data_IF_124143749372
#
_entry.id   IF_124143749372
#
_cell.length_a   1.000
_cell.length_b   1.000
_cell.length_c   1.000
_cell.angle_alpha   90.00
_cell.angle_beta   90.00
_cell.angle_gamma   90.00
#
_symmetry.space_group_name_H-M   'P 1'
#
loop_
_entity.id
_entity.type
_entity.pdbx_description
1 polymer ?
#
# COMPACT_ATOMS: atom_id res chain seq x y z
N UNK A 1 0.87 3.68 -27.89
CA UNK A 1 1.68 3.13 -27.43
C UNK A 1 0.99 3.35 -25.70
N UNK A 2 0.63 1.98 -25.08
CA UNK A 2 0.67 2.01 -23.74
C UNK A 2 1.42 2.90 -22.70
N UNK A 3 1.69 3.04 -22.06
CA UNK A 3 2.53 3.76 -20.55
C UNK A 3 2.06 3.83 -19.07
N UNK A 4 2.28 2.32 -19.03
CA UNK A 4 2.29 2.26 -17.54
C UNK A 4 2.81 2.80 -16.13
N UNK A 5 3.30 3.69 -16.68
CA UNK A 5 4.13 4.10 -15.48
C UNK A 5 3.59 5.67 -15.68
N UNK A 6 2.96 6.26 -14.45
CA UNK A 6 2.02 7.70 -14.51
C UNK A 6 1.93 8.36 -13.79
N UNK A 7 1.58 10.12 -13.35
CA UNK A 7 1.58 10.19 -12.09
C UNK A 7 0.07 10.37 -11.78
N UNK A 8 0.39 9.68 -10.73
CA UNK A 8 -1.07 9.91 -9.91
C UNK A 8 -1.81 11.09 -9.49
N UNK A 9 -3.15 11.38 -9.17
CA UNK A 9 -3.49 12.50 -9.05
C UNK A 9 -4.43 12.88 -7.50
N UNK A 10 -4.92 13.71 -6.94
CA UNK A 10 -5.88 13.80 -6.25
C UNK A 10 -5.14 12.99 -5.36
N UNK A 11 -5.82 12.30 -4.03
CA UNK A 11 -5.72 11.65 -2.89
C UNK A 11 -4.19 10.40 -2.83
N UNK A 12 -4.18 10.07 -4.03
CA UNK A 12 -3.24 8.87 -4.83
C UNK A 12 -1.75 9.68 -4.45
N UNK A 13 -1.47 10.89 -4.95
CA UNK A 13 -0.34 12.09 -4.91
C UNK A 13 0.37 12.00 -3.61
N UNK A 14 -0.50 11.69 -2.57
CA UNK A 14 -0.12 11.87 -1.19
C UNK A 14 1.08 10.37 -0.77
N UNK A 15 0.79 9.70 -1.50
CA UNK A 15 1.45 7.98 -1.32
C UNK A 15 2.81 8.36 -2.14
N UNK A 16 3.04 9.15 -3.57
CA UNK A 16 4.36 8.95 -4.70
C UNK A 16 3.74 10.23 -6.11
N UNK A 17 4.96 10.39 -6.47
CA UNK A 17 4.73 11.13 -7.68
C UNK A 17 4.77 10.07 -8.82
N UNK A 18 4.96 8.80 -8.89
CA UNK A 18 4.74 7.87 -9.99
C UNK A 18 4.13 6.92 -9.40
N UNK A 19 3.25 6.09 -10.71
CA UNK A 19 3.01 4.90 -9.97
C UNK A 19 2.26 3.71 -10.87
N UNK A 20 2.39 2.67 -10.92
CA UNK A 20 2.22 1.73 -12.21
C UNK A 20 1.06 0.46 -11.50
N UNK A 21 0.29 0.41 -12.09
CA UNK A 21 -0.65 -0.77 -12.27
C UNK A 21 -0.29 -2.09 -12.74
N UNK A 22 -0.06 -3.12 -12.35
CA UNK A 22 0.84 -3.88 -13.05
C UNK A 22 -0.73 -5.17 -13.27
N UNK A 23 -1.83 -5.45 -12.30
CA UNK A 23 -2.69 -6.18 -12.35
C UNK A 23 -3.97 -5.67 -13.00
N UNK A 24 -5.08 -5.67 -13.56
CA UNK A 24 -6.18 -5.89 -13.82
C UNK A 24 -6.92 -6.44 -12.65
N UNK A 25 -8.11 -5.48 -11.49
CA UNK A 25 -8.50 -6.45 -10.57
C UNK A 25 -7.76 -6.37 -9.74
N UNK A 26 -8.27 -7.18 -8.76
CA UNK A 26 -7.68 -7.31 -7.04
C UNK A 26 -9.31 -8.35 -6.45
N UNK A 27 -8.28 -9.70 -6.00
CA UNK A 27 -9.25 -10.39 -5.36
C UNK A 27 -9.30 -10.45 -3.72
N UNK A 28 -8.38 -9.35 -3.64
CA UNK A 28 -8.70 -9.34 -1.98
C UNK A 28 -9.83 -9.54 -1.36
N UNK A 29 -11.08 -9.12 -1.86
CA UNK A 29 -12.32 -8.87 -1.50
C UNK A 29 -12.66 -8.19 -1.07
N UNK A 30 -11.60 -6.74 -0.26
CA UNK A 30 -11.97 -5.51 0.56
C UNK A 30 -13.45 -5.11 0.27
N UNK A 31 -14.07 -4.59 1.67
CA UNK A 31 -15.81 -4.67 0.92
C UNK A 31 -15.89 -3.00 0.74
N UNK A 32 -14.35 -2.20 1.59
CA UNK A 32 -14.63 -0.82 1.40
C UNK A 32 -14.31 -0.58 0.24
N UNK A 33 -13.42 -1.26 -0.42
CA UNK A 33 -12.02 -0.54 -1.88
C UNK A 33 -12.74 -0.22 -2.82
N UNK A 34 -11.92 1.20 -3.07
CA UNK A 34 -12.86 2.26 -3.82
C UNK A 34 -12.28 2.12 -5.44
N UNK A 35 -11.44 0.94 -5.75
CA UNK A 35 -10.98 0.37 -6.63
C UNK A 35 -12.00 -0.41 -7.81
N UNK A 36 -12.74 -0.93 -6.57
CA UNK A 36 -14.03 -2.11 -7.19
C UNK A 36 -15.06 -1.31 -8.02
N UNK A 37 -15.51 -0.21 -7.47
CA UNK A 37 -16.76 0.77 -7.84
C UNK A 37 -16.24 1.57 -9.32
N UNK A 38 -14.71 1.80 -9.16
CA UNK A 38 -14.19 2.36 -10.19
C UNK A 38 -14.24 1.42 -11.33
N UNK A 39 -13.58 0.27 -11.06
CA UNK A 39 -12.84 -0.92 -12.16
C UNK A 39 -14.80 -1.19 -12.88
N UNK A 40 -15.79 -1.35 -11.79
CA UNK A 40 -17.32 -1.75 -12.66
C UNK A 40 -17.70 -0.48 -13.27
N UNK A 41 -17.78 0.44 -13.48
CA UNK A 41 -18.43 1.64 -14.02
C UNK A 41 -17.49 1.68 -15.35
N UNK A 42 -15.95 0.84 -15.69
CA UNK A 42 -15.70 1.08 -16.78
C UNK A 42 -15.53 -0.46 -17.87
N UNK A 43 -15.80 -1.57 -16.37
CA UNK A 43 -15.80 -2.58 -16.98
C UNK A 43 -17.06 -3.36 -16.55
N UNK A 44 -18.53 -3.01 -16.81
CA UNK A 44 -20.15 -3.36 -16.05
C UNK A 44 -20.06 -5.11 -16.39
N UNK A 45 -19.37 -5.89 -17.36
CA UNK A 45 -19.04 -7.23 -17.57
C UNK A 45 -18.44 -8.22 -16.89
N UNK A 46 -17.13 -7.07 -16.46
CA UNK A 46 -16.13 -8.31 -15.78
C UNK A 46 -16.10 -8.49 -14.38
N UNK A 47 -15.41 -9.50 -13.83
CA UNK A 47 -15.55 -9.59 -12.42
C UNK A 47 -14.00 -8.91 -11.99
N UNK A 48 -14.18 -8.14 -10.61
CA UNK A 48 -13.19 -7.33 -10.27
C UNK A 48 -12.24 -7.90 -9.71
N UNK A 49 -12.82 -9.35 -9.01
CA UNK A 49 -12.12 -10.51 -8.42
C UNK A 49 -11.06 -11.40 -9.47
N UNK A 50 -11.60 -10.96 -10.71
CA UNK A 50 -10.62 -12.07 -11.64
C UNK A 50 -9.19 -11.70 -12.32
N UNK A 51 -8.37 -11.53 -11.43
CA UNK A 51 -7.21 -10.74 -11.64
C UNK A 51 -6.26 -11.19 -12.68
N UNK A 52 -5.70 -10.38 -13.06
CA UNK A 52 -4.56 -11.04 -14.42
C UNK A 52 -3.92 -9.86 -14.75
N UNK A 53 -2.57 -10.08 -15.08
CA UNK A 53 -1.63 -9.07 -15.48
C UNK A 53 -1.92 -7.99 -16.32
N UNK A 54 -1.62 -6.90 -16.48
CA UNK A 54 -2.21 -5.98 -18.12
C UNK A 54 -0.95 -6.85 -19.07
N UNK A 55 -2.16 -6.87 -20.07
CA UNK A 55 -1.70 -7.27 -21.30
C UNK A 55 0.04 -6.69 -21.63
N UNK A 56 1.13 -7.30 -22.10
CA UNK A 56 2.23 -6.51 -22.16
C UNK A 56 2.91 -5.32 -21.27
N UNK A 57 2.28 -5.78 -19.91
CA UNK A 57 2.52 -5.16 -18.73
C UNK A 57 4.42 -4.69 -18.57
N UNK A 58 4.91 -6.06 -18.58
CA UNK A 58 6.81 -5.99 -18.60
C UNK A 58 7.07 -5.29 -19.69
N UNK A 59 6.86 -5.59 -20.95
CA UNK A 59 7.60 -5.21 -22.14
C UNK A 59 7.50 -3.55 -22.18
N UNK A 60 6.08 -2.91 -21.93
CA UNK A 60 5.58 -1.02 -21.73
C UNK A 60 6.25 -0.56 -20.63
N UNK A 61 6.54 -1.56 -19.56
CA UNK A 61 7.74 -1.15 -18.57
C UNK A 61 8.78 -0.44 -19.05
N UNK A 62 9.42 -1.86 -19.39
CA UNK A 62 10.88 -2.03 -19.96
C UNK A 62 11.18 -0.72 -20.79
N UNK A 63 10.36 -0.75 -21.93
CA UNK A 63 10.30 0.35 -23.38
C UNK A 63 10.23 1.70 -22.82
N UNK A 64 9.41 2.35 -21.41
CA UNK A 64 8.90 3.68 -21.44
C UNK A 64 9.88 3.56 -20.02
N UNK A 65 10.91 2.94 -19.32
CA UNK A 65 11.71 3.40 -18.65
C UNK A 65 13.34 3.48 -19.59
N UNK A 66 13.30 2.86 -20.58
CA UNK A 66 14.35 3.19 -22.00
C UNK A 66 15.07 4.31 -22.17
N UNK A 67 13.85 5.43 -21.80
CA UNK A 67 14.21 6.42 -22.09
C UNK A 67 14.56 7.21 -20.96
N UNK A 68 15.41 6.84 -20.14
CA UNK A 68 16.29 7.39 -18.91
C UNK A 68 15.65 8.37 -18.06
N UNK A 69 14.54 8.96 -18.28
CA UNK A 69 14.12 9.70 -17.53
C UNK A 69 13.46 9.54 -15.99
N UNK A 70 13.63 8.42 -15.47
CA UNK A 70 13.19 8.03 -14.33
C UNK A 70 14.16 7.34 -13.68
N UNK A 71 15.52 7.66 -13.47
CA UNK A 71 16.48 7.31 -13.12
C UNK A 71 16.55 8.39 -11.88
N UNK A 72 16.54 7.16 -10.59
CA UNK A 72 16.89 7.77 -9.00
C UNK A 72 15.54 8.46 -8.98
N UNK A 73 14.19 7.92 -9.65
CA UNK A 73 12.53 7.96 -9.17
C UNK A 73 12.49 7.09 -8.72
N UNK A 74 11.31 7.12 -7.91
CA UNK A 74 10.39 6.15 -7.03
C UNK A 74 9.50 5.98 -7.32
N UNK A 75 9.20 4.93 -7.74
CA UNK A 75 7.68 4.38 -8.68
C UNK A 75 6.77 3.25 -7.84
N UNK A 76 5.61 3.84 -7.12
CA UNK A 76 4.93 2.65 -6.52
C UNK A 76 3.87 1.85 -7.28
N UNK A 77 3.89 1.06 -6.49
CA UNK A 77 3.12 -0.72 -6.96
C UNK A 77 2.10 -0.60 -6.41
N UNK A 78 1.33 -0.37 -6.49
CA UNK A 78 -0.24 -0.49 -7.06
C UNK A 78 -1.24 0.55 -6.77
N UNK A 79 -2.15 0.91 -7.38
CA UNK A 79 -3.07 1.89 -6.67
C UNK A 79 -4.38 1.01 -6.78
N UNK A 80 -4.69 0.47 -7.87
CA UNK A 80 -6.18 0.23 -8.17
C UNK A 80 -5.92 -1.95 -8.38
N UNK A 81 -4.78 -1.99 -7.61
CA UNK A 81 -5.15 -3.53 -7.57
C UNK A 81 -3.65 -3.58 -6.40
N UNK A 82 -3.23 -4.76 -5.75
CA UNK A 82 -2.43 -5.17 -4.96
C UNK A 82 -1.27 -5.72 -6.11
N UNK A 83 -0.15 -5.35 -5.34
CA UNK A 83 1.37 -6.12 -6.56
C UNK A 83 1.30 -7.60 -6.03
N UNK A 84 0.64 -8.00 -4.74
CA UNK A 84 0.63 -9.56 -4.62
C UNK A 84 -0.49 -9.68 -4.01
N UNK A 85 -1.28 -10.22 -5.34
CA UNK A 85 -2.47 -10.67 -5.12
C UNK A 85 -3.12 -12.19 -4.58
N UNK A 86 -3.91 -13.01 -4.07
CA UNK A 86 -3.69 -14.13 -3.37
C UNK A 86 -4.45 -14.91 -4.75
N UNK A 87 -4.02 -16.54 -4.60
CA UNK A 87 -4.30 -17.29 -5.37
C UNK A 87 -3.43 -17.20 -6.67
N UNK A 88 -2.91 -16.62 -7.12
CA UNK A 88 -2.19 -16.11 -8.61
C UNK A 88 -0.93 -16.24 -9.23
N UNK A 89 -0.32 -16.05 -10.03
CA UNK A 89 1.06 -16.25 -10.36
C UNK A 89 1.49 -14.81 -10.30
N UNK A 90 2.53 -14.05 -9.50
CA UNK A 90 2.60 -12.52 -9.36
C UNK A 90 4.24 -12.43 -9.47
N UNK A 91 4.81 -13.68 -10.57
CA UNK A 91 5.88 -13.27 -11.73
C UNK A 91 5.91 -12.01 -12.12
N UNK A 92 4.64 -11.45 -13.03
CA UNK A 92 4.93 -9.93 -12.97
C UNK A 92 5.22 -8.85 -12.27
N UNK A 93 4.86 -9.13 -11.44
CA UNK A 93 5.31 -7.93 -10.12
C UNK A 93 6.72 -8.13 -9.88
N UNK A 94 7.79 -9.32 -10.35
CA UNK A 94 8.81 -9.32 -10.15
C UNK A 94 9.25 -8.99 -10.96
N UNK A 95 9.04 -9.04 -12.41
CA UNK A 95 9.52 -9.02 -13.40
C UNK A 95 9.52 -7.44 -13.80
N UNK A 96 8.35 -6.48 -13.48
CA UNK A 96 8.10 -4.79 -13.32
C UNK A 96 9.14 -4.40 -12.42
N UNK A 97 9.48 -5.46 -11.33
CA UNK A 97 10.43 -4.52 -9.64
C UNK A 97 11.83 -4.72 -10.67
N UNK A 98 12.34 -5.76 -11.06
CA UNK A 98 13.45 -5.86 -12.06
C UNK A 98 13.93 -5.05 -13.14
N UNK A 99 12.58 -5.00 -13.98
CA UNK A 99 12.58 -3.54 -15.34
C UNK A 99 12.92 -2.26 -14.59
N UNK A 100 12.71 -2.02 -13.05
CA UNK A 100 12.57 -0.62 -12.78
C UNK A 100 13.87 -0.68 -12.13
N UNK A 101 14.54 -1.66 -11.62
CA UNK A 101 15.90 -1.32 -10.88
C UNK A 101 17.22 -1.46 -11.82
N UNK A 102 16.92 -2.49 -13.12
CA UNK A 102 17.98 -2.32 -13.73
C UNK A 102 17.69 -1.02 -14.84
N UNK A 103 16.90 -0.26 -14.69
CA UNK A 103 16.76 1.31 -15.48
C UNK A 103 17.13 2.03 -14.21
N UNK A 104 17.70 2.30 -13.15
CA UNK A 104 18.14 2.92 -11.94
C UNK A 104 16.98 3.79 -11.49
N UNK A 105 16.07 2.84 -11.46
CA UNK A 105 15.08 3.58 -10.32
C UNK A 105 14.60 2.91 -9.10
N UNK A 106 13.56 3.01 -8.13
CA UNK A 106 13.33 2.54 -7.26
C UNK A 106 12.16 2.16 -7.00
N UNK A 107 11.66 1.15 -6.04
CA UNK A 107 10.48 1.09 -5.89
C UNK A 107 9.78 1.02 -4.92
N UNK A 108 8.63 1.81 -4.52
CA UNK A 108 7.55 1.59 -3.29
C UNK A 108 6.82 0.48 -3.31
N UNK A 109 6.37 0.34 -2.68
CA UNK A 109 5.41 -0.89 -2.85
C UNK A 109 4.36 -0.43 -1.50
N UNK A 110 2.77 -0.99 -1.94
CA UNK A 110 2.15 -0.87 -0.46
C UNK A 110 1.18 -2.29 -0.96
N UNK A 111 1.01 -3.04 0.30
CA UNK A 111 0.21 -4.30 0.29
C UNK A 111 0.08 -4.42 1.43
N UNK A 112 -1.45 -5.55 1.08
CA UNK A 112 -2.05 -6.25 1.95
C UNK A 112 -1.64 -7.86 1.76
N UNK A 113 -0.98 -7.85 1.04
CA UNK A 113 -0.34 -9.62 0.79
C UNK A 113 0.54 -10.20 2.07
N UNK A 114 0.51 -9.64 2.68
CA UNK A 114 1.46 -10.21 3.77
C UNK A 114 2.58 -10.95 3.45
N UNK A 115 2.63 -12.29 3.71
CA UNK A 115 4.14 -13.12 3.53
C UNK A 115 4.18 -12.93 1.73
N UNK A 116 3.35 -12.80 1.16
CA UNK A 116 3.71 -12.72 -0.19
C UNK A 116 4.34 -12.02 -0.82
N UNK A 117 4.28 -11.02 -0.15
CA UNK A 117 5.65 -10.28 -1.02
C UNK A 117 6.82 -10.51 -0.52
N UNK A 118 7.07 -11.35 0.18
CA UNK A 118 8.52 -11.84 0.87
C UNK A 118 9.10 -12.24 -0.45
N UNK A 119 8.97 -13.10 -1.01
CA UNK A 119 9.46 -13.76 -2.22
C UNK A 119 10.16 -12.67 -2.99
N UNK A 120 10.29 -10.90 -2.86
CA UNK A 120 11.00 -10.54 -3.71
C UNK A 120 11.54 -9.25 -3.21
N UNK A 121 12.49 -9.88 -1.63
CA UNK A 121 12.81 -8.79 -0.96
C UNK A 121 14.73 -8.90 -1.48
N UNK A 122 14.25 -9.84 -1.84
CA UNK A 122 15.75 -10.17 -2.41
C UNK A 122 16.45 -9.24 -3.56
N UNK A 123 15.32 -8.35 -4.55
CA UNK A 123 15.19 -7.73 -5.09
C UNK A 123 15.33 -5.86 -4.71
N UNK A 124 15.06 -5.78 -3.27
CA UNK A 124 14.94 -4.82 -2.56
C UNK A 124 16.33 -4.18 -1.75
N UNK A 125 16.72 -2.92 -2.10
CA UNK A 125 17.22 -2.52 -1.21
C UNK A 125 17.18 -1.00 -0.50
N UNK A 126 18.17 0.00 0.51
CA UNK A 126 18.09 1.21 0.95
C UNK A 126 17.50 2.13 0.35
N UNK A 127 17.20 2.07 -0.79
CA UNK A 127 17.06 3.06 -1.63
C UNK A 127 15.57 3.10 -1.56
N UNK A 128 14.94 1.82 -2.02
CA UNK A 128 13.62 1.38 -2.14
C UNK A 128 12.55 1.25 -0.91
N UNK A 129 11.51 1.16 -1.05
CA UNK A 129 10.41 1.49 0.02
C UNK A 129 8.93 0.31 -0.03
N UNK A 130 9.02 -0.09 1.02
CA UNK A 130 8.23 -1.65 1.46
C UNK A 130 7.12 -1.17 2.55
N UNK A 131 6.04 -1.23 1.83
CA UNK A 131 5.08 -0.76 2.48
C UNK A 131 3.97 -1.69 2.87
N UNK A 132 2.89 -1.59 4.35
CA UNK A 132 1.85 -2.64 4.30
C UNK A 132 0.79 -1.74 4.77
N UNK A 133 -0.40 -2.30 4.77
CA UNK A 133 -2.12 -1.43 4.74
C UNK A 133 -2.06 -2.15 6.50
N UNK A 134 -2.57 -1.49 7.45
CA UNK A 134 -3.15 -2.26 8.88
C UNK A 134 -4.34 -1.18 9.31
N UNK A 135 -5.52 -1.97 8.53
CA UNK A 135 -6.62 -1.35 8.96
C UNK A 135 -7.48 -1.52 9.96
N UNK A 136 -6.83 -2.86 10.96
CA UNK A 136 -7.29 -3.28 12.30
C UNK A 136 -6.40 -3.95 12.79
N UNK A 137 -6.23 -4.43 13.94
CA UNK A 137 -5.66 -5.22 14.69
C UNK A 137 -6.22 -6.30 14.87
N UNK A 138 -7.43 -6.38 14.83
CA UNK A 138 -8.42 -7.75 15.23
C UNK A 138 -7.91 -8.54 13.87
N UNK A 139 -8.01 -9.98 13.56
CA UNK A 139 -7.84 -10.69 12.76
C UNK A 139 -9.32 -11.04 12.74
N UNK A 140 -9.96 -11.28 13.15
CA UNK A 140 -11.66 -11.23 13.05
C UNK A 140 -12.43 -9.89 12.53
N UNK A 141 -12.05 -9.25 12.29
CA UNK A 141 -12.52 -7.67 12.28
C UNK A 141 -11.62 -7.81 10.25
N UNK A 142 -10.36 -8.47 10.43
CA UNK A 142 -9.57 -8.47 8.74
C UNK A 142 -10.01 -9.85 8.26
N UNK A 143 -10.74 -10.90 8.59
CA UNK A 143 -11.12 -12.12 7.75
C UNK A 143 -12.58 -11.23 6.86
N UNK A 144 -13.15 -10.90 7.80
CA UNK A 144 -14.97 -10.14 7.25
C UNK A 144 -14.51 -8.82 6.27
N UNK A 145 -13.27 -8.05 6.86
CA UNK A 145 -13.30 -6.92 5.88
C UNK A 145 -12.13 -7.03 4.68
N UNK A 146 -11.14 -7.73 4.53
CA UNK A 146 -10.35 -8.11 3.68
C UNK A 146 -9.89 -9.79 3.54
N UNK A 147 -11.33 -10.49 3.17
CA UNK A 147 -10.73 -12.11 3.15
C UNK A 147 -10.17 -12.52 2.63
N UNK A 148 -9.22 -12.42 1.73
CA UNK A 148 -7.82 -13.27 1.12
C UNK A 148 -7.07 -11.70 1.39
N UNK A 149 -6.50 -11.23 1.72
CA UNK A 149 -5.73 -10.25 2.51
C UNK A 149 -4.22 -11.35 3.19
N UNK A 150 -3.61 -10.92 3.20
CA UNK A 150 -3.05 -11.49 4.51
C UNK A 150 -3.27 -10.90 5.59
N UNK A 151 -3.32 -11.83 6.62
CA UNK A 151 -3.68 -11.30 8.17
C UNK A 151 -3.15 -10.42 8.78
N UNK A 152 -3.24 -9.21 9.39
CA UNK A 152 -1.98 -7.94 10.27
C UNK A 152 -1.15 -8.61 10.84
N UNK A 153 -0.88 -9.39 11.37
CA UNK A 153 0.26 -10.60 11.64
C UNK A 153 1.41 -11.00 10.76
N UNK A 154 0.80 -11.26 9.44
CA UNK A 154 1.35 -11.36 8.55
C UNK A 154 2.06 -10.25 8.04
N UNK A 155 1.15 -9.41 7.76
CA UNK A 155 1.48 -7.82 7.17
C UNK A 155 2.83 -7.37 8.05
N UNK A 156 2.31 -7.27 9.41
CA UNK A 156 3.54 -6.80 10.16
C UNK A 156 4.95 -7.62 10.18
N UNK A 157 4.92 -8.62 10.20
CA UNK A 157 6.05 -10.23 10.08
C UNK A 157 6.66 -9.66 8.65
N UNK A 158 6.06 -9.34 7.51
CA UNK A 158 6.84 -8.89 6.49
C UNK A 158 7.41 -7.21 6.44
N UNK A 159 6.66 -6.95 7.42
CA UNK A 159 7.27 -5.45 7.51
C UNK A 159 8.89 -5.83 8.25
N UNK A 160 8.70 -6.24 9.04
CA UNK A 160 9.48 -6.35 10.17
C UNK A 160 10.66 -7.25 9.33
N UNK A 161 10.28 -7.91 8.69
CA UNK A 161 11.75 -8.87 7.55
C UNK A 161 12.04 -7.68 6.84
N UNK A 162 11.28 -6.94 6.20
CA UNK A 162 12.47 -5.90 5.45
C UNK A 162 12.65 -5.08 5.97
N UNK A 163 12.57 -4.63 7.19
CA UNK A 163 13.32 -3.63 7.68
C UNK A 163 14.66 -4.09 7.85
N UNK A 164 14.26 -5.56 8.64
CA UNK A 164 15.98 -5.91 9.01
C UNK A 164 16.71 -6.53 8.03
N UNK A 165 16.11 -6.52 6.79
CA UNK A 165 16.54 -6.28 5.39
C UNK A 165 17.69 -4.79 5.13
N UNK A 166 17.47 -3.75 5.95
CA UNK A 166 17.87 -2.96 5.72
C UNK A 166 17.01 -1.37 4.27
N UNK A 167 15.62 -2.18 3.84
CA UNK A 167 14.70 -1.67 2.97
C UNK A 167 13.93 -1.06 4.04
N UNK A 168 13.92 1.04 3.59
CA UNK A 168 13.01 1.49 4.21
C UNK A 168 11.72 1.31 4.02
N UNK A 169 10.85 1.21 5.12
CA UNK A 169 9.50 0.62 5.62
C UNK A 169 8.83 2.18 5.78
N UNK A 170 6.88 1.56 5.68
CA UNK A 170 6.09 2.35 5.81
C UNK A 170 4.80 1.73 6.18
N UNK A 171 3.88 2.08 7.22
CA UNK A 171 2.76 1.71 7.31
C UNK A 171 1.96 2.37 6.55
N UNK A 172 1.06 2.29 6.02
CA UNK A 172 -0.50 2.53 5.68
C UNK A 172 -1.66 2.70 6.96
N UNK A 173 -2.11 3.25 7.41
CA UNK A 173 -3.06 2.89 8.39
C UNK A 173 -4.43 3.84 7.63
N UNK A 174 -4.92 3.06 6.78
CA UNK A 174 -6.00 3.83 5.44
C UNK A 174 -6.56 2.44 4.64
N UNK A 175 -7.87 2.08 4.86
CA UNK A 175 -8.75 2.44 6.20
C UNK A 175 -8.43 2.25 7.15
N UNK A 176 -8.96 2.99 8.06
CA UNK A 176 -9.27 2.29 10.16
C UNK A 176 -10.55 2.06 9.83
N UNK A 177 -10.40 1.00 10.35
CA UNK A 177 -11.74 0.30 10.49
C UNK A 177 -12.23 -0.14 11.73
N UNK A 178 -10.98 -0.31 13.21
CA UNK A 178 -10.93 -0.40 14.71
C UNK A 178 -9.55 0.50 14.76
N UNK A 179 -10.40 1.67 15.36
CA UNK A 179 -9.59 2.89 15.74
C UNK A 179 -8.93 2.41 16.85
N UNK A 180 -9.33 1.99 18.12
CA UNK A 180 -8.50 1.42 19.11
C UNK A 180 -7.71 0.35 18.90
N UNK A 181 -7.32 -0.55 18.02
CA UNK A 181 -7.01 -1.62 17.78
C UNK A 181 -6.02 -0.96 16.79
N UNK A 182 -6.11 0.29 15.40
CA UNK A 182 -4.97 1.12 15.22
C UNK A 182 -4.28 2.05 16.10
N UNK A 183 -4.74 2.77 17.11
CA UNK A 183 -3.76 3.65 18.22
C UNK A 183 -2.97 2.42 19.18
N UNK A 184 -3.48 1.33 19.21
CA UNK A 184 -2.55 0.38 20.12
C UNK A 184 -1.52 -0.20 19.27
N UNK A 185 -1.86 -0.47 17.43
CA UNK A 185 -0.38 -0.65 16.65
C UNK A 185 0.61 0.53 16.57
N UNK A 186 0.11 1.29 16.62
CA UNK A 186 0.38 2.61 16.58
C UNK A 186 1.83 2.83 17.67
N UNK A 187 0.85 2.72 18.73
CA UNK A 187 1.78 2.76 20.12
C UNK A 187 2.76 1.11 20.15
N UNK A 188 2.67 0.54 19.94
CA UNK A 188 3.35 -0.97 20.14
C UNK A 188 4.81 -1.17 18.94
N UNK A 189 4.32 -0.39 17.90
CA UNK A 189 5.38 -0.51 16.58
C UNK A 189 6.73 -0.12 16.90
N UNK A 190 7.18 0.65 17.77
CA UNK A 190 8.66 1.40 18.07
C UNK A 190 9.40 0.11 18.93
N UNK A 191 8.86 -1.60 19.11
CA UNK A 191 9.73 -2.59 19.50
C UNK A 191 9.66 -3.35 18.39
N UNK A 192 9.09 -3.00 17.71
CA UNK A 192 8.99 -4.05 16.40
C UNK A 192 10.09 -3.57 14.95
N UNK A 193 9.59 -2.34 14.73
CA UNK A 193 10.16 -2.05 13.57
C UNK A 193 11.50 -0.63 13.59
N UNK A 194 12.29 -0.52 13.01
CA UNK A 194 12.68 1.22 13.28
C UNK A 194 12.31 2.12 12.85
N UNK A 195 12.83 3.22 14.05
CA UNK A 195 12.18 4.46 14.28
C UNK A 195 11.85 5.39 12.82
N UNK A 196 12.96 4.71 11.75
CA UNK A 196 12.52 6.00 10.60
C UNK A 196 11.54 5.30 9.95
N UNK A 197 10.79 4.43 10.27
CA UNK A 197 9.45 3.64 9.48
C UNK A 197 8.22 4.82 9.35
N UNK A 198 7.71 5.27 8.44
CA UNK A 198 7.29 6.57 8.27
C UNK A 198 5.63 5.54 8.60
N UNK A 199 4.96 6.59 9.27
CA UNK A 199 3.68 6.19 9.30
C UNK A 199 2.85 7.12 8.93
N UNK A 200 1.76 6.63 8.01
CA UNK A 200 0.78 7.48 7.31
C UNK A 200 -0.70 6.92 7.32
N UNK A 201 -1.21 8.22 8.26
CA UNK A 201 -2.85 7.80 9.18
C UNK A 201 -3.78 8.44 8.04
N UNK A 202 -4.48 7.86 8.08
CA UNK A 202 -5.70 8.24 7.55
C UNK A 202 -6.98 8.05 7.92
N UNK A 203 -8.52 8.08 7.31
CA UNK A 203 -9.37 7.73 7.44
C UNK A 203 -10.38 6.39 6.50
N UNK A 204 -11.41 6.24 7.21
CA UNK A 204 -12.19 5.37 6.06
C UNK A 204 -12.75 6.56 5.43
N UNK A 205 -12.16 6.65 3.58
CA UNK A 205 -13.07 7.22 3.15
C UNK A 205 -14.11 6.28 2.44
N UNK A 206 -15.17 6.86 1.08
CA UNK A 206 -16.41 6.01 0.13
C UNK A 206 -17.00 5.11 1.14
N UNK A 207 -17.38 5.18 2.18
CA UNK A 207 -18.57 4.28 3.31
C UNK A 207 -18.72 5.25 5.10
N UNK A 208 -19.66 5.65 5.48
CA UNK A 208 -20.04 6.15 6.34
C UNK A 208 -20.10 4.73 7.46
N UNK A 209 -19.00 4.81 8.27
CA UNK A 209 -19.51 4.07 9.87
C UNK A 209 -19.00 5.00 10.89
N UNK A 210 -19.59 5.39 11.76
CA UNK A 210 -19.54 6.41 13.18
C UNK A 210 -18.54 6.20 13.72
N UNK A 211 -17.80 6.82 12.97
CA UNK A 211 -16.08 6.76 14.47
C UNK A 211 -15.73 8.14 14.42
N UNK A 212 -15.68 8.46 15.80
CA UNK A 212 -14.90 9.88 16.11
C UNK A 212 -13.78 10.07 15.60
N UNK A 213 -13.61 11.11 14.22
CA UNK A 213 -12.58 10.85 13.48
C UNK A 213 -11.75 12.17 14.01
N UNK A 214 -12.40 13.61 14.88
CA UNK A 214 -11.31 14.14 15.61
C UNK A 214 -10.57 13.91 16.57
N UNK A 215 -11.35 13.12 17.00
CA UNK A 215 -10.97 12.09 18.46
C UNK A 215 -9.79 11.11 18.05
N UNK A 216 -10.11 10.13 16.88
CA UNK A 216 -9.28 9.48 16.45
C UNK A 216 -7.98 10.30 16.40
N UNK A 217 -7.84 11.09 15.34
CA UNK A 217 -6.86 11.84 14.82
C UNK A 217 -5.88 12.85 15.66
N UNK A 218 -6.57 13.44 16.30
CA UNK A 218 -5.74 14.31 17.40
C UNK A 218 -4.79 12.91 18.52
N UNK A 219 -5.14 11.54 18.70
CA UNK A 219 -4.77 10.94 19.57
C UNK A 219 -4.08 9.71 19.05
N UNK A 220 -3.89 9.58 17.73
CA UNK A 220 -3.15 9.32 17.07
C UNK A 220 -1.84 10.02 16.70
N UNK A 221 -1.86 11.19 16.45
CA UNK A 221 -1.01 12.75 16.40
C UNK A 221 -0.62 12.56 17.76
N UNK A 222 -0.98 12.20 18.45
CA UNK A 222 -0.34 12.34 20.41
C UNK A 222 0.88 11.35 20.50
N UNK A 223 -0.17 9.93 20.45
CA UNK A 223 0.94 8.52 20.44
C UNK A 223 2.44 8.81 19.64
N UNK A 224 2.11 9.21 18.04
CA UNK A 224 3.19 9.51 17.35
C UNK A 224 4.27 10.68 18.26
N UNK A 225 3.51 11.86 18.47
CA UNK A 225 4.77 12.68 18.98
C UNK A 225 5.36 11.75 20.06
N UNK A 226 4.45 11.13 20.96
CA UNK A 226 5.62 10.56 22.41
C UNK A 226 6.29 9.73 22.18
N UNK A 227 6.09 8.71 21.28
CA UNK A 227 6.88 7.88 20.64
C UNK A 227 8.05 8.36 19.69
N UNK A 228 8.43 9.39 19.23
CA UNK A 228 9.10 10.11 18.57
C UNK A 228 8.63 9.70 16.78
N UNK A 229 7.88 9.20 16.43
CA UNK A 229 7.64 8.57 15.11
C UNK A 229 7.75 9.98 13.89
N UNK A 230 8.33 9.02 12.71
CA UNK A 230 7.84 9.67 11.62
C UNK A 230 6.67 9.55 10.96
N UNK A 231 5.86 10.68 10.74
CA UNK A 231 4.52 10.47 10.69
C UNK A 231 3.67 11.23 9.58
N UNK A 232 2.74 10.64 8.58
CA UNK A 232 2.03 12.13 8.11
C UNK A 232 0.24 11.41 8.72
N UNK A 233 -0.27 12.98 9.03
CA UNK A 233 -1.12 12.43 8.78
C UNK A 233 -1.80 13.14 7.64
N UNK A 234 -3.13 12.38 6.82
CA UNK A 234 -3.35 12.52 5.31
C UNK A 234 -4.34 13.57 5.84
N UNK A 235 -4.54 14.25 4.41
CA UNK A 235 -5.44 15.06 4.27
C UNK A 235 -6.86 15.32 5.06
N UNK A 236 -7.55 14.36 4.32
CA UNK A 236 -9.10 14.16 4.76
C UNK A 236 -9.06 13.75 6.34
N UNK A 237 -8.21 13.46 6.91
CA UNK A 237 -8.20 12.90 8.54
C UNK A 237 -7.57 14.38 9.63
N UNK A 238 -7.02 14.98 8.34
CA UNK A 238 -6.45 16.67 9.18
C UNK A 238 -7.74 17.28 9.08
N UNK A 239 -8.15 17.63 8.04
CA UNK A 239 -9.59 18.73 7.83
C UNK A 239 -10.51 17.92 8.98
N UNK A 240 -10.80 16.57 9.29
CA UNK A 240 -11.81 16.04 10.44
C UNK A 240 -10.82 16.29 11.90
N UNK A 241 -9.92 16.73 11.94
CA UNK A 241 -9.46 17.08 13.56
C UNK A 241 -8.93 18.82 13.66
N UNK A 242 -9.61 19.23 12.50
CA UNK A 242 -9.76 20.54 12.35
C UNK A 242 -11.31 21.26 12.61
N UNK A 243 -11.83 20.39 12.13
CA UNK A 243 -13.61 21.07 12.06
C UNK A 243 -14.27 20.70 13.62
#
# INVERSE_FOLDING_TARGET
>A
MFRPIYEPRTRAKEYSDLAINIYTGCNHGCWYCYAKKNFARWNPSKDFADVRPREGIVEATKLQLSKGKYRDKKIMLCFTCDPYPALIDTSATRDVIKAIKEAGAHVQILTKGGDRARRDFDLLDSEDSFGITLSCLSADIAIKAEPNAGNPLQRLNSLIDASRKGVNTWVSFEPVLEPMGVLQLIDDLPVMVNKDTLLKIGKLNHHKIFIDWKKFGLEAERICKENGWNYYIKEDLRAEMES
#
